data_IF_840788596308
#
_entry.id   IF_840788596308
#
_cell.length_a   1.000
_cell.length_b   1.000
_cell.length_c   1.000
_cell.angle_alpha   90.00
_cell.angle_beta   90.00
_cell.angle_gamma   90.00
#
_symmetry.space_group_name_H-M   'P 1'
#
loop_
_entity.id
_entity.type
_entity.pdbx_description
1 polymer ?
#
# COMPACT_ATOMS: atom_id res chain seq x y z
N UNK A 1 -4.48 8.09 -23.44
CA UNK A 1 -4.30 8.60 -22.69
C UNK A 1 -3.43 7.17 -21.90
N UNK A 2 -2.00 7.49 -21.09
CA UNK A 2 -0.79 6.28 -20.71
C UNK A 2 -1.90 6.28 -19.46
N UNK A 3 -1.82 4.57 -18.87
CA UNK A 3 -2.03 4.48 -17.68
C UNK A 3 -1.17 4.59 -16.05
N UNK A 4 -0.26 4.80 -16.64
CA UNK A 4 1.08 5.19 -15.79
C UNK A 4 1.86 6.41 -16.54
N UNK A 5 2.66 7.18 -15.54
CA UNK A 5 3.32 8.39 -16.42
C UNK A 5 4.74 8.09 -16.04
N UNK A 6 5.01 7.41 -15.13
CA UNK A 6 6.44 7.25 -14.33
C UNK A 6 6.99 5.69 -14.81
N UNK A 7 8.42 5.50 -14.54
CA UNK A 7 8.88 4.60 -14.94
C UNK A 7 8.59 3.15 -14.60
N UNK A 8 7.00 2.98 -13.92
CA UNK A 8 6.13 2.01 -14.30
C UNK A 8 5.56 1.95 -15.19
N UNK A 9 5.57 2.44 -16.08
CA UNK A 9 4.62 2.51 -17.44
C UNK A 9 5.27 1.57 -18.40
N UNK A 10 6.71 1.61 -18.58
CA UNK A 10 7.06 0.23 -19.41
C UNK A 10 7.34 -0.72 -19.06
N UNK A 11 7.11 -1.04 -17.25
CA UNK A 11 7.77 -2.04 -16.69
C UNK A 11 6.12 -3.11 -16.57
N UNK A 12 5.14 -2.03 -16.54
CA UNK A 12 3.98 -2.92 -16.41
C UNK A 12 2.88 -2.70 -18.06
N UNK A 13 3.69 -2.84 -19.30
CA UNK A 13 3.17 -2.17 -20.62
C UNK A 13 2.27 -3.34 -20.68
N UNK A 14 3.06 -4.18 -21.03
CA UNK A 14 2.34 -6.10 -21.07
C UNK A 14 1.51 -6.42 -20.27
N UNK A 15 1.38 -6.17 -19.15
CA UNK A 15 0.71 -6.11 -18.18
C UNK A 15 -0.88 -5.76 -18.16
N UNK A 16 -0.64 -4.24 -18.77
CA UNK A 16 -1.91 -4.17 -19.33
C UNK A 16 -2.84 -4.28 -20.46
N UNK A 17 -1.82 -5.54 -21.30
CA UNK A 17 -2.89 -5.81 -22.39
C UNK A 17 -2.94 -7.25 -22.42
N UNK A 18 -3.08 -7.60 -21.28
CA UNK A 18 -3.18 -9.52 -20.59
C UNK A 18 -5.15 -9.17 -20.54
N UNK A 19 -5.64 -10.28 -21.29
CA UNK A 19 -7.15 -10.36 -21.10
C UNK A 19 -7.89 -10.39 -20.13
N UNK A 20 -7.09 -11.04 -18.84
CA UNK A 20 -7.46 -11.16 -17.40
C UNK A 20 -7.70 -9.60 -17.41
N UNK A 21 -7.14 -8.30 -17.45
CA UNK A 21 -6.79 -6.89 -17.27
C UNK A 21 -7.51 -5.88 -18.11
N UNK A 22 -7.80 -6.05 -19.46
CA UNK A 22 -8.40 -5.93 -20.25
C UNK A 22 -10.27 -6.34 -19.61
N UNK A 23 -10.24 -7.26 -19.50
CA UNK A 23 -12.12 -8.00 -18.52
C UNK A 23 -12.43 -7.11 -17.55
N UNK A 24 -11.01 -6.86 -16.84
CA UNK A 24 -11.04 -5.96 -15.68
C UNK A 24 -11.39 -4.70 -15.52
N UNK A 25 -10.84 -4.15 -16.74
CA UNK A 25 -10.99 -2.38 -17.49
C UNK A 25 -12.39 -2.14 -17.67
N UNK A 26 -12.74 -3.72 -18.29
CA UNK A 26 -14.36 -3.55 -19.28
C UNK A 26 -15.40 -3.58 -18.22
N UNK A 27 -15.36 -3.91 -17.18
CA UNK A 27 -16.14 -4.34 -15.69
C UNK A 27 -16.07 -2.73 -15.31
N UNK A 28 -14.87 -2.35 -15.01
CA UNK A 28 -14.81 -1.20 -14.19
C UNK A 28 -15.28 -0.02 -14.55
N UNK A 29 -15.17 0.30 -16.17
CA UNK A 29 -15.99 1.16 -16.84
C UNK A 29 -17.48 0.90 -16.24
N UNK A 30 -18.03 -0.30 -16.23
CA UNK A 30 -19.26 -0.35 -16.02
C UNK A 30 -19.98 0.35 -14.74
N UNK A 31 -19.09 -0.18 -14.02
CA UNK A 31 -19.10 -0.13 -12.12
C UNK A 31 -19.10 1.13 -11.82
N UNK A 32 -18.07 1.86 -12.66
CA UNK A 32 -18.27 3.76 -12.21
C UNK A 32 -18.88 4.06 -13.15
N UNK A 33 -20.09 4.07 -14.09
CA UNK A 33 -21.27 4.28 -14.52
C UNK A 33 -22.31 4.16 -13.79
N UNK A 34 -22.56 3.03 -13.01
CA UNK A 34 -23.55 2.75 -12.41
C UNK A 34 -23.90 2.67 -11.02
N UNK A 35 -22.85 2.58 -10.67
CA UNK A 35 -22.24 2.60 -9.00
C UNK A 35 -21.91 3.53 -8.34
N UNK A 36 -21.34 3.70 -6.98
CA UNK A 36 -20.38 4.46 -6.38
C UNK A 36 -19.38 3.58 -6.07
N UNK A 37 -18.18 3.71 -6.97
CA UNK A 37 -16.80 2.54 -6.50
C UNK A 37 -15.64 3.73 -6.11
N UNK A 38 -15.09 3.21 -5.28
CA UNK A 38 -13.88 3.66 -4.49
C UNK A 38 -12.79 2.62 -4.98
N UNK A 39 -11.51 3.57 -5.12
CA UNK A 39 -11.08 5.39 -4.71
C UNK A 39 -12.00 5.52 -6.25
N UNK A 40 -11.98 7.24 -6.01
CA UNK A 40 -12.27 7.89 -7.65
C UNK A 40 -10.64 7.19 -8.50
N UNK A 41 -11.55 7.07 -9.48
CA UNK A 41 -11.06 5.98 -10.97
C UNK A 41 -9.38 6.80 -11.30
N UNK A 42 -9.39 7.86 -11.07
CA UNK A 42 -7.99 9.02 -11.36
C UNK A 42 -7.09 8.48 -10.07
N UNK A 43 -7.57 7.92 -9.06
CA UNK A 43 -6.43 7.47 -8.01
C UNK A 43 -6.63 6.40 -8.05
N UNK A 44 -6.85 5.53 -8.74
CA UNK A 44 -6.61 3.58 -8.41
C UNK A 44 -5.27 3.65 -8.01
N UNK A 45 -4.54 3.90 -9.71
CA UNK A 45 -2.83 3.99 -9.16
C UNK A 45 -1.67 4.89 -8.82
N UNK A 46 -2.34 5.47 -7.37
CA UNK A 46 -1.82 6.55 -6.91
C UNK A 46 -0.68 6.06 -6.18
N UNK A 47 -0.38 4.58 -5.28
CA UNK A 47 0.51 4.13 -5.26
C UNK A 47 1.77 3.80 -6.15
N UNK A 48 1.80 3.66 -7.64
CA UNK A 48 2.19 3.85 -8.40
C UNK A 48 2.90 5.15 -8.80
N UNK A 49 2.10 5.71 -9.49
CA UNK A 49 2.40 6.97 -9.09
C UNK A 49 3.42 7.83 -8.31
N UNK A 50 2.97 7.83 -7.10
CA UNK A 50 3.29 8.68 -6.08
C UNK A 50 4.94 7.49 -5.60
N UNK A 51 5.25 6.33 -6.06
CA UNK A 51 6.04 5.32 -6.19
C UNK A 51 6.76 5.00 -7.22
N UNK A 52 7.59 5.52 -7.41
CA UNK A 52 8.38 5.21 -8.85
C UNK A 52 8.76 3.70 -8.49
N UNK A 53 8.88 2.72 -9.94
CA UNK A 53 9.74 1.85 -9.73
C UNK A 53 11.11 1.27 -9.44
N UNK A 54 12.12 2.53 -9.59
CA UNK A 54 13.21 2.05 -8.93
C UNK A 54 13.30 2.96 -7.45
N UNK A 55 12.60 4.40 -7.15
CA UNK A 55 12.81 4.58 -5.64
C UNK A 55 11.79 3.83 -4.58
N UNK A 56 11.18 2.85 -5.30
CA UNK A 56 10.69 1.90 -4.36
C UNK A 56 11.31 1.12 -3.14
N UNK A 57 11.30 1.54 -1.76
CA UNK A 57 12.16 1.26 -0.49
C UNK A 57 11.54 0.29 0.02
N UNK A 58 10.38 0.30 0.20
CA UNK A 58 9.49 0.01 0.79
C UNK A 58 8.29 -0.55 0.80
N UNK A 59 7.76 -1.71 0.83
CA UNK A 59 6.27 -2.37 0.39
C UNK A 59 5.53 -2.59 1.22
N UNK A 60 4.22 -1.95 1.48
CA UNK A 60 3.21 -2.02 2.45
C UNK A 60 1.92 -2.42 2.21
N UNK A 61 1.59 -3.55 2.37
CA UNK A 61 0.46 -4.14 1.66
C UNK A 61 -0.84 -3.99 2.64
N UNK A 62 -1.76 -3.55 1.95
CA UNK A 62 -3.02 -3.60 2.15
C UNK A 62 -4.33 -5.05 1.71
N UNK A 63 -5.07 -4.82 1.85
CA UNK A 63 -6.23 -5.76 1.37
C UNK A 63 -6.93 -5.13 0.19
N UNK A 64 -7.99 -4.81 0.95
CA UNK A 64 -8.92 -3.82 0.11
C UNK A 64 -8.93 -2.30 0.06
N UNK A 65 -9.64 -1.30 -0.52
CA UNK A 65 -9.57 -0.48 -0.14
C UNK A 65 -10.52 0.24 0.74
N UNK A 66 -10.83 1.34 1.43
CA UNK A 66 -12.01 2.08 2.06
C UNK A 66 -13.00 1.47 1.69
N UNK A 67 -13.89 1.37 1.93
CA UNK A 67 -15.53 1.18 1.01
C UNK A 67 -16.47 2.46 1.78
N UNK A 68 -15.87 3.50 2.68
CA UNK A 68 -16.67 4.40 3.03
C UNK A 68 -16.30 5.61 1.84
N UNK A 69 -17.13 7.10 1.96
CA UNK A 69 -17.18 8.12 1.20
C UNK A 69 -16.23 9.22 1.67
N UNK A 70 -15.26 9.33 0.45
CA UNK A 70 -14.01 10.31 0.65
C UNK A 70 -12.82 9.26 1.31
N UNK A 71 -12.82 8.49 2.21
CA UNK A 71 -11.62 8.00 2.72
C UNK A 71 -10.74 7.14 1.54
N UNK A 72 -10.90 6.57 1.01
CA UNK A 72 -9.70 5.99 0.05
C UNK A 72 -9.51 7.11 -1.07
N UNK A 73 -8.34 6.54 -1.47
CA UNK A 73 -7.23 7.44 -2.51
C UNK A 73 -6.33 7.32 -3.16
N UNK A 74 -6.19 5.77 -3.05
CA UNK A 74 -5.35 4.66 -4.18
C UNK A 74 -4.15 4.64 -3.09
N UNK A 75 -4.10 4.88 -1.99
CA UNK A 75 -2.88 4.09 -0.99
C UNK A 75 -3.53 3.21 -0.04
N UNK A 76 -3.03 2.07 0.52
CA UNK A 76 -3.35 1.24 1.58
C UNK A 76 -2.82 2.24 2.95
N UNK A 77 -4.14 1.86 3.36
CA UNK A 77 -4.37 2.59 5.18
C UNK A 77 -4.69 3.87 5.36
N UNK A 78 -4.03 4.20 4.02
CA UNK A 78 -4.50 6.46 4.26
C UNK A 78 -5.91 6.20 4.08
N UNK A 79 -6.10 7.73 4.48
CA UNK A 79 -7.43 8.53 4.12
C UNK A 79 -7.06 10.22 3.43
N UNK A 80 -7.99 10.50 3.37
CA UNK A 80 -8.09 11.85 2.63
C UNK A 80 -7.81 12.85 3.89
N UNK A 81 -7.06 14.19 3.96
CA UNK A 81 -7.30 15.14 4.78
C UNK A 81 -8.74 15.61 5.27
N UNK A 82 -8.97 15.54 6.31
CA UNK A 82 -10.11 16.02 7.04
C UNK A 82 -10.94 14.68 7.09
N UNK A 83 -10.78 13.37 6.97
CA UNK A 83 -10.86 12.59 7.09
C UNK A 83 -10.34 12.13 8.35
N UNK A 84 -11.49 11.38 9.78
CA UNK A 84 -10.62 10.87 11.06
C UNK A 84 -9.75 9.91 10.34
N UNK A 85 -8.74 9.32 11.12
CA UNK A 85 -8.34 8.41 11.01
C UNK A 85 -8.65 6.74 11.49
N UNK A 86 -8.97 5.88 10.39
CA UNK A 86 -9.62 4.70 10.73
C UNK A 86 -8.92 3.51 11.92
N UNK A 87 -9.33 2.86 12.86
CA UNK A 87 -9.01 2.25 13.92
C UNK A 87 -7.42 1.26 13.42
N UNK A 88 -7.55 0.84 12.49
CA UNK A 88 -5.93 0.01 12.25
C UNK A 88 -4.97 1.41 12.12
N UNK A 89 -5.27 2.57 10.77
CA UNK A 89 -4.38 3.61 11.27
C UNK A 89 -4.01 4.14 12.58
N UNK A 90 -5.23 4.27 13.08
CA UNK A 90 -4.52 4.64 14.52
C UNK A 90 -3.66 3.53 15.35
N UNK A 91 -3.87 2.17 15.26
CA UNK A 91 -2.88 1.81 15.66
C UNK A 91 -1.60 1.96 14.93
N UNK A 92 -1.75 2.01 13.25
CA UNK A 92 -0.10 2.21 13.10
C UNK A 92 0.10 3.12 13.66
N UNK A 93 -0.54 4.59 14.23
CA UNK A 93 0.01 5.49 15.13
C UNK A 93 0.70 4.98 16.23
N UNK A 94 -0.09 4.63 17.10
CA UNK A 94 0.41 4.18 18.30
C UNK A 94 1.85 3.34 18.62
N UNK A 95 1.54 2.28 17.28
CA UNK A 95 2.88 1.86 17.45
C UNK A 95 4.23 2.43 16.70
N UNK A 96 4.12 3.51 15.91
CA UNK A 96 4.71 4.07 15.25
C UNK A 96 5.20 4.94 16.42
N UNK A 97 4.62 5.89 17.12
CA UNK A 97 4.87 6.08 18.54
C UNK A 97 5.74 5.55 19.48
N UNK A 98 5.60 4.41 19.80
CA UNK A 98 6.05 3.45 20.48
C UNK A 98 7.52 3.02 20.29
N UNK A 99 7.67 2.74 18.52
CA UNK A 99 8.63 2.22 18.35
C UNK A 99 9.77 3.90 17.92
N UNK A 100 9.35 4.97 17.15
CA UNK A 100 10.37 6.10 16.58
C UNK A 100 10.46 7.03 17.93
N UNK A 101 8.89 7.53 18.65
CA UNK A 101 8.74 8.25 19.64
C UNK A 101 8.29 9.58 18.34
N UNK A 102 7.84 9.57 17.32
CA UNK A 102 7.11 10.22 16.50
C UNK A 102 5.69 10.70 16.81
N UNK A 103 5.64 11.80 17.01
CA UNK A 103 4.19 12.69 17.12
C UNK A 103 3.21 12.05 16.33
N UNK A 104 1.88 11.77 16.47
CA UNK A 104 0.79 11.34 16.12
C UNK A 104 -0.04 12.37 15.43
N UNK A 105 -0.40 12.45 14.06
CA UNK A 105 -0.40 14.10 13.84
C UNK A 105 -2.29 13.47 13.44
N UNK A 106 -3.18 14.28 13.29
CA UNK A 106 -4.56 14.67 13.45
C UNK A 106 -5.07 13.99 12.41
N UNK A 107 -4.52 13.79 11.46
CA UNK A 107 -4.74 13.39 9.92
C UNK A 107 -4.47 11.88 9.66
N UNK A 108 -5.06 11.26 8.41
CA UNK A 108 -4.79 10.08 8.17
C UNK A 108 -3.94 9.69 6.82
N UNK A 109 -3.40 10.98 6.45
CA UNK A 109 -2.81 11.63 4.98
C UNK A 109 -1.36 10.65 4.62
N UNK A 110 -1.07 9.76 4.15
CA UNK A 110 -0.17 8.86 4.21
C UNK A 110 0.94 9.24 3.30
N UNK A 111 0.51 10.36 2.19
CA UNK A 111 1.36 10.55 0.95
C UNK A 111 3.07 11.31 1.73
N UNK A 112 3.32 11.40 2.71
CA UNK A 112 4.85 11.83 2.83
C UNK A 112 5.41 10.84 2.68
N UNK A 113 5.01 9.95 3.61
CA UNK A 113 6.08 8.19 3.33
C UNK A 113 6.03 7.64 1.54
N UNK A 114 4.64 7.58 0.73
CA UNK A 114 4.84 7.71 -0.41
C UNK A 114 6.07 7.93 -1.12
N UNK A 115 5.84 9.30 -1.28
CA UNK A 115 6.83 10.53 -1.99
C UNK A 115 8.26 9.51 -1.18
N UNK A 116 8.56 8.99 -0.19
CA UNK A 116 9.69 8.61 0.04
C UNK A 116 10.21 7.37 -0.59
N UNK A 117 9.30 6.67 -1.01
CA UNK A 117 9.45 5.51 -1.70
C UNK A 117 9.64 4.37 -0.81
N UNK A 118 7.75 4.78 0.00
CA UNK A 118 6.84 3.67 0.78
C UNK A 118 6.00 3.72 -0.26
N UNK A 119 5.71 2.60 -0.29
CA UNK A 119 4.68 2.20 -1.63
C UNK A 119 3.37 1.34 -0.71
N UNK A 120 2.34 1.89 -0.62
CA UNK A 120 1.56 1.60 0.29
C UNK A 120 0.69 0.85 -0.58
N UNK A 121 0.39 -0.37 -1.23
CA UNK A 121 -0.14 -1.31 -2.35
C UNK A 121 -1.14 -1.79 -1.69
N UNK A 122 -2.47 -1.38 -1.97
CA UNK A 122 -3.33 -2.81 -1.61
C UNK A 122 -3.26 -4.22 -2.48
N UNK A 123 -3.67 -5.33 -2.14
CA UNK A 123 -3.70 -6.19 -2.80
C UNK A 123 -5.08 -6.25 -4.21
N UNK A 124 -6.08 -5.57 -3.30
CA UNK A 124 -7.56 -5.02 -4.39
C UNK A 124 -7.33 -3.70 -4.47
N UNK A 125 -7.44 -3.31 -5.91
CA UNK A 125 -7.53 -1.63 -5.83
C UNK A 125 -8.67 -0.77 -5.92
N UNK A 126 -9.79 -1.73 -6.21
CA UNK A 126 -11.06 -0.77 -6.17
C UNK A 126 -12.01 -1.96 -5.09
N UNK A 127 -13.14 -0.93 -4.78
CA UNK A 127 -14.43 -1.63 -4.11
C UNK A 127 -15.68 -1.09 -4.16
N UNK A 128 -16.65 -1.48 -4.51
CA UNK A 128 -17.88 -0.80 -4.32
C UNK A 128 -18.05 -0.24 -2.54
N UNK A 129 -18.94 0.70 -3.15
CA UNK A 129 -19.05 1.63 -1.60
C UNK A 129 -20.42 0.59 -0.23
N UNK A 130 -19.77 1.14 0.67
CA UNK A 130 -20.49 0.27 1.44
C UNK A 130 -20.30 -2.10 1.63
N UNK A 131 -19.56 -2.36 0.73
CA UNK A 131 -19.41 -3.20 0.02
C UNK A 131 -18.08 -3.97 0.15
N UNK A 132 -17.25 -4.04 1.71
CA UNK A 132 -16.30 -4.82 1.62
C UNK A 132 -15.85 -5.72 1.10
N UNK A 133 -14.74 -5.68 -0.08
CA UNK A 133 -14.21 -7.28 -0.65
C UNK A 133 -14.94 -7.40 -1.95
N UNK A 134 -16.03 -6.92 -2.42
CA UNK A 134 -17.10 -6.50 -3.21
C UNK A 134 -16.32 -6.62 -4.74
N UNK A 135 -14.52 -6.07 -4.58
CA UNK A 135 -14.40 -6.43 -6.12
C UNK A 135 -13.10 -7.57 -5.81
N UNK A 136 -12.72 -8.54 -4.75
CA UNK A 136 -12.15 -9.57 -4.53
C UNK A 136 -12.00 -10.35 -6.19
N UNK A 137 -11.19 -11.30 -6.62
CA UNK A 137 -11.25 -12.12 -7.41
C UNK A 137 -11.60 -11.72 -8.12
N UNK A 138 -11.84 -10.45 -8.99
CA UNK A 138 -12.23 -9.54 -10.29
C UNK A 138 -10.31 -9.37 -11.34
N UNK A 139 -9.77 -9.70 -10.57
CA UNK A 139 -8.10 -9.65 -11.62
C UNK A 139 -7.27 -8.66 -10.90
N UNK A 140 -8.08 -8.04 -9.88
CA UNK A 140 -6.77 -6.74 -9.41
C UNK A 140 -5.63 -7.43 -8.23
N UNK A 141 -5.94 -9.00 -7.79
CA UNK A 141 -5.01 -9.99 -7.44
C UNK A 141 -3.77 -10.32 -7.82
N UNK A 142 -4.43 -10.64 -9.78
CA UNK A 142 -3.08 -10.89 -10.39
C UNK A 142 -2.48 -9.98 -10.82
N UNK A 143 -2.87 -8.76 -11.31
CA UNK A 143 -1.91 -7.24 -10.99
C UNK A 143 -1.51 -7.34 -10.54
N UNK A 144 -1.65 -7.26 -8.75
CA UNK A 144 -0.98 -6.75 -8.34
C UNK A 144 0.48 -7.43 -7.68
N UNK A 145 -0.27 -8.91 -7.88
CA UNK A 145 0.91 -10.06 -8.08
C UNK A 145 2.32 -9.74 -8.96
N UNK A 146 1.59 -9.53 -10.05
CA UNK A 146 2.91 -8.86 -11.23
C UNK A 146 3.67 -7.78 -10.04
N UNK A 147 3.41 -6.63 -9.82
CA UNK A 147 3.67 -5.74 -9.05
C UNK A 147 4.93 -6.00 -8.33
N UNK A 148 4.61 -6.82 -7.42
CA UNK A 148 5.08 -7.45 -6.34
C UNK A 148 6.42 -8.30 -7.05
N UNK A 149 6.08 -9.50 -7.73
CA UNK A 149 6.90 -9.93 -8.22
C UNK A 149 8.00 -8.92 -9.25
N UNK A 150 7.63 -8.44 -9.86
CA UNK A 150 8.64 -7.37 -10.70
C UNK A 150 9.65 -6.31 -9.47
N UNK A 151 8.92 -6.23 -8.47
CA UNK A 151 10.11 -5.52 -6.89
C UNK A 151 10.31 -6.30 -6.96
N UNK A 152 10.38 -7.84 -6.63
CA UNK A 152 11.17 -8.59 -6.35
C UNK A 152 11.95 -9.34 -7.63
N UNK A 153 12.15 -8.83 -8.57
CA UNK A 153 12.98 -9.35 -9.68
C UNK A 153 14.17 -8.16 -9.31
N UNK A 154 13.82 -7.10 -8.90
CA UNK A 154 15.43 -6.20 -8.75
C UNK A 154 16.31 -6.41 -7.60
N UNK A 155 17.86 -5.73 -8.57
CA UNK A 155 18.44 -6.16 -7.60
C UNK A 155 18.81 -5.13 -6.38
N UNK A 156 18.28 -4.37 -6.25
CA UNK A 156 18.31 -3.37 -4.99
C UNK A 156 17.06 -3.86 -4.40
N UNK A 157 17.62 -4.34 -3.04
CA UNK A 157 16.94 -4.61 -1.71
C UNK A 157 16.03 -4.08 -1.53
N UNK A 158 14.78 -4.02 -0.85
CA UNK A 158 13.66 -4.06 -0.19
C UNK A 158 13.31 -4.46 0.92
N UNK A 159 12.65 -3.75 1.69
CA UNK A 159 11.64 -4.02 2.83
C UNK A 159 9.93 -4.05 2.67
N UNK A 160 9.65 -5.80 2.65
CA UNK A 160 8.01 -5.97 2.56
C UNK A 160 7.80 -5.75 4.02
N UNK A 161 6.43 -4.78 4.49
CA UNK A 161 6.18 -5.11 5.51
C UNK A 161 4.65 -5.65 5.51
N UNK A 162 4.76 -6.82 5.84
CA UNK A 162 3.58 -7.72 5.83
C UNK A 162 2.84 -8.06 7.26
N UNK A 163 1.53 -7.35 7.05
CA UNK A 163 0.34 -7.42 8.12
C UNK A 163 -0.36 -7.94 8.17
N UNK A 164 -0.75 -8.92 8.91
CA UNK A 164 -1.77 -10.06 8.97
C UNK A 164 -1.28 -10.97 8.01
N UNK A 165 -2.28 -12.44 7.86
CA UNK A 165 -2.00 -13.46 7.02
C UNK A 165 -2.05 -13.20 5.69
N UNK A 166 -2.96 -12.87 5.01
CA UNK A 166 -3.71 -12.27 3.87
C UNK A 166 -1.88 -11.75 3.24
N UNK A 167 -1.97 -10.54 3.28
CA UNK A 167 -0.07 -9.79 3.22
C UNK A 167 1.39 -11.09 3.65
N UNK A 168 1.12 -11.95 4.99
CA UNK A 168 2.10 -13.15 4.66
C UNK A 168 2.33 -14.39 3.68
N UNK A 169 0.68 -14.57 3.09
CA UNK A 169 0.62 -15.34 2.31
C UNK A 169 1.43 -15.07 1.07
N UNK A 170 1.85 -13.54 0.75
CA UNK A 170 2.62 -13.14 -0.23
C UNK A 170 4.49 -13.60 -0.05
N UNK A 171 4.59 -13.69 1.38
CA UNK A 171 6.18 -14.01 1.94
C UNK A 171 6.21 -15.02 0.78
N UNK A 172 6.24 -16.08 0.57
CA UNK A 172 6.62 -17.44 -0.13
C UNK A 172 7.19 -17.17 -1.21
N UNK A 173 7.31 -16.19 -1.86
CA UNK A 173 7.06 -15.45 -3.27
C UNK A 173 8.30 -14.41 -2.98
N UNK A 174 8.94 -14.21 -1.94
CA UNK A 174 9.80 -13.28 -2.41
C UNK A 174 11.29 -13.42 -1.53
N UNK A 175 12.44 -12.98 -2.09
CA UNK A 175 13.42 -13.56 -2.20
C UNK A 175 13.90 -12.93 -0.96
N UNK A 176 14.23 -13.65 0.05
CA UNK A 176 14.50 -13.66 1.33
C UNK A 176 16.19 -12.97 1.19
N UNK A 177 16.95 -13.83 0.12
CA UNK A 177 18.23 -13.27 -0.29
C UNK A 177 18.85 -12.28 -0.31
N UNK A 178 17.98 -11.27 -1.19
CA UNK A 178 17.74 -10.26 -1.75
C UNK A 178 16.83 -9.09 -0.74
N UNK A 179 15.70 -9.48 -0.26
CA UNK A 179 14.55 -8.60 0.16
C UNK A 179 14.60 -8.87 1.61
N UNK A 180 14.10 -7.69 2.76
CA UNK A 180 13.85 -8.22 3.95
C UNK A 180 12.30 -8.21 4.07
N UNK A 181 12.16 -9.11 4.79
CA UNK A 181 10.90 -8.95 5.17
C UNK A 181 10.17 -8.43 6.65
N UNK A 182 9.47 -7.94 7.19
CA UNK A 182 8.59 -7.46 8.53
C UNK A 182 7.36 -8.06 8.45
N UNK A 183 7.25 -9.12 9.41
CA UNK A 183 5.53 -9.50 9.59
C UNK A 183 5.40 -8.98 10.93
N UNK A 184 4.05 -9.18 10.87
CA UNK A 184 3.07 -9.10 12.18
C UNK A 184 1.68 -8.99 12.05
N UNK A 185 0.92 -9.39 13.30
CA UNK A 185 -0.89 -9.58 12.96
C UNK A 185 -0.99 -8.25 12.07
N UNK A 186 -2.00 -7.89 11.76
CA UNK A 186 -2.83 -6.89 11.12
C UNK A 186 -2.69 -5.64 12.01
N UNK A 187 -2.88 -4.79 11.74
CA UNK A 187 -2.75 -3.64 12.82
C UNK A 187 -4.35 -2.90 13.42
N UNK A 188 -5.33 -4.39 12.61
CA UNK A 188 -7.03 -3.68 13.02
C UNK A 188 -7.46 -3.53 14.59
N UNK A 189 -7.85 -3.84 15.37
CA UNK A 189 -8.32 -3.75 16.73
C UNK A 189 -8.56 -5.46 16.97
N UNK A 190 -8.89 -6.26 15.89
CA UNK A 190 -9.16 -7.74 16.66
C UNK A 190 -7.82 -7.95 16.67
N UNK A 191 -6.77 -7.87 16.34
CA UNK A 191 -5.20 -8.47 16.34
C UNK A 191 -4.72 -7.45 16.52
N UNK A 192 -4.54 -6.56 16.86
CA UNK A 192 -3.25 -5.87 17.07
C UNK A 192 -2.72 -5.79 18.54
N UNK A 193 -3.34 -6.43 19.42
CA UNK A 193 -2.41 -7.27 20.64
C UNK A 193 -2.24 -7.68 20.42
N UNK A 194 -1.91 -8.84 19.36
CA UNK A 194 -1.64 -10.51 19.53
C UNK A 194 -0.24 -10.46 18.99
N UNK A 195 0.62 -9.16 18.60
CA UNK A 195 1.45 -8.88 18.39
C UNK A 195 2.02 -7.90 17.02
N UNK A 196 1.43 -7.43 16.93
CA UNK A 196 1.32 -5.89 15.93
C UNK A 196 1.70 -5.28 16.66
N UNK A 197 1.38 -4.58 17.87
CA UNK A 197 2.04 -3.61 19.25
C UNK A 197 3.33 -4.65 19.44
N UNK A 198 4.56 -3.41 19.20
CA UNK A 198 5.85 -4.14 19.82
C UNK A 198 6.79 -4.70 18.80
N UNK A 199 5.84 -4.79 17.84
CA UNK A 199 6.91 -5.45 16.48
C UNK A 199 7.79 -4.63 15.83
N UNK A 200 7.66 -3.54 15.98
CA UNK A 200 8.50 -2.39 16.04
C UNK A 200 9.11 -2.15 13.94
N UNK A 201 8.24 -2.18 13.46
CA UNK A 201 8.22 -2.15 12.04
C UNK A 201 8.87 -1.23 11.25
N UNK A 202 9.03 -0.26 11.75
CA UNK A 202 9.53 1.34 11.80
C UNK A 202 10.96 1.70 11.50
N UNK A 203 11.63 1.52 13.07
CA UNK A 203 12.96 1.11 13.18
C UNK A 203 13.33 0.29 12.66
N UNK A 204 12.80 -1.04 12.45
CA UNK A 204 13.74 -2.23 11.87
C UNK A 204 13.92 -2.14 10.75
N UNK A 205 12.65 -1.56 9.71
CA UNK A 205 13.05 -0.67 8.09
C UNK A 205 14.15 0.03 8.46
N UNK A 206 14.16 0.63 8.92
CA UNK A 206 15.01 2.04 8.72
C UNK A 206 16.37 1.52 9.33
N UNK A 207 17.10 -0.06 9.89
CA UNK A 207 17.68 -0.43 10.24
C UNK A 207 18.50 -1.18 9.21
N UNK A 208 17.46 -2.04 8.53
CA UNK A 208 17.77 -3.07 7.00
C UNK A 208 17.91 -1.63 5.92
N UNK A 209 17.55 -0.74 5.63
CA UNK A 209 17.90 0.18 4.79
C UNK A 209 19.31 1.00 4.87
N UNK A 210 19.71 1.49 6.24
CA UNK A 210 20.95 1.77 6.31
C UNK A 210 21.85 0.66 6.17
N UNK A 211 22.20 -0.52 6.48
CA UNK A 211 22.71 -1.64 6.15
C UNK A 211 22.98 -1.78 5.39
N UNK A 212 21.86 -1.24 4.23
CA UNK A 212 22.48 -1.63 2.64
C UNK A 212 22.94 -0.42 1.91
N UNK A 213 23.09 0.89 2.64
CA UNK A 213 23.47 1.91 2.09
C UNK A 213 22.24 2.71 1.71
N UNK A 214 21.16 2.46 1.48
CA UNK A 214 19.92 3.36 1.52
C UNK A 214 19.33 4.20 2.08
N UNK A 215 19.35 5.41 2.22
CA UNK A 215 18.83 6.22 2.49
C UNK A 215 17.38 5.81 3.08
N UNK A 216 17.18 6.39 4.58
CA UNK A 216 15.98 5.94 5.69
C UNK A 216 14.99 6.57 5.10
N UNK A 217 13.84 5.79 6.20
CA UNK A 217 12.58 6.69 6.15
C UNK A 217 12.30 7.92 6.75
N UNK A 218 12.13 8.76 6.56
CA UNK A 218 11.41 9.71 7.12
C UNK A 218 9.88 8.96 8.35
N UNK A 219 9.84 8.55 8.71
CA UNK A 219 8.70 8.29 9.44
C UNK A 219 7.96 9.10 9.95
N UNK A 220 8.07 10.20 10.34
CA UNK A 220 7.65 11.36 11.18
C UNK A 220 6.58 12.36 9.84
N UNK A 221 5.19 11.75 10.34
CA UNK A 221 4.48 12.60 9.06
C UNK A 221 4.15 14.18 9.73
N UNK A 222 3.73 15.28 9.08
CA UNK A 222 3.69 16.68 8.48
C UNK A 222 2.56 16.36 10.09
N UNK A 223 2.44 17.31 10.79
CA UNK A 223 1.51 17.50 12.05
C UNK A 223 0.43 18.15 11.05
N UNK A 224 0.42 18.80 10.27
CA UNK A 224 -0.93 19.08 9.07
C UNK A 224 -0.44 18.22 7.84
N UNK A 225 -1.97 17.70 7.25
CA UNK A 225 -2.02 17.31 5.85
C UNK A 225 -1.35 18.43 5.16
N UNK A 226 -0.25 18.38 4.28
CA UNK A 226 -0.03 18.69 3.08
C UNK A 226 -0.40 18.26 1.82
N UNK A 227 -1.06 19.05 1.07
CA UNK A 227 -1.58 18.15 -0.32
C UNK A 227 -0.83 18.18 -1.10
#
# INVERSE_FOLDING_TARGET
>A
MAVLENDWAPVLAEEFEKPYYLKLRQMLKEEYQTQTIYPDMYQIFTALHLTGYEQAKVVILGQDPYHGPGQAHGLSFSVKPGIKPPPSLQNIYKELQSDLNCAVPEHGYLTHWAKQGVMMLNTVLTVRGGRPNSHKGLGWEAFTDRVIELLNQRETPLVFILWGKHAQEKASFIDTSKHHIISSPHPSPFSANRGFFGSRPFSRTNAFLRSKGIEEIDWQLPLQAEE
#
